data_IF_415541138439
#
_entry.id   IF_415541138439
#
_cell.length_a   1.000
_cell.length_b   1.000
_cell.length_c   1.000
_cell.angle_alpha   90.00
_cell.angle_beta   90.00
_cell.angle_gamma   90.00
#
_symmetry.space_group_name_H-M   'P 1'
#
loop_
_entity.id
_entity.type
_entity.pdbx_description
1 polymer ?
#
# COMPACT_ATOMS: atom_id res chain seq x y z
N UNK A 1 -0.04 31.38 -49.49
CA UNK A 1 0.50 30.68 -49.15
C UNK A 1 1.12 30.47 -47.96
N UNK A 2 0.86 29.80 -46.53
CA UNK A 2 0.08 28.98 -46.48
C UNK A 2 0.27 28.61 -44.57
N UNK A 3 -0.99 28.44 -44.13
CA UNK A 3 -1.81 29.19 -42.55
C UNK A 3 -1.90 27.49 -42.11
N UNK A 4 -0.61 26.36 -42.46
CA UNK A 4 -1.08 25.20 -41.80
C UNK A 4 0.17 24.11 -41.15
N UNK A 5 0.89 24.70 -40.53
CA UNK A 5 1.77 23.78 -40.47
C UNK A 5 1.06 22.75 -39.06
N UNK A 6 0.48 21.91 -39.53
CA UNK A 6 -0.08 20.62 -39.49
C UNK A 6 0.71 20.46 -37.77
N UNK A 7 -0.27 20.48 -36.68
CA UNK A 7 0.08 19.92 -35.12
C UNK A 7 0.34 18.23 -35.16
N UNK A 8 1.98 18.21 -35.54
CA UNK A 8 2.26 16.51 -35.24
C UNK A 8 1.57 16.26 -33.66
N UNK A 9 1.09 15.33 -33.60
CA UNK A 9 0.51 14.86 -32.80
C UNK A 9 1.19 13.72 -32.79
N UNK A 10 2.39 13.26 -32.41
CA UNK A 10 3.52 12.70 -31.91
C UNK A 10 2.40 11.40 -31.48
N UNK A 11 1.93 10.22 -32.29
CA UNK A 11 1.28 9.12 -31.65
C UNK A 11 2.20 8.44 -31.15
N UNK A 12 1.90 8.80 -29.30
CA UNK A 12 2.68 7.74 -28.28
C UNK A 12 2.15 6.18 -28.64
N UNK A 13 2.81 5.43 -28.98
CA UNK A 13 2.50 4.12 -29.11
C UNK A 13 1.79 4.09 -27.99
N UNK A 14 0.80 3.07 -28.06
CA UNK A 14 -0.02 2.92 -26.71
C UNK A 14 0.77 1.43 -25.83
N UNK A 15 1.74 1.87 -24.66
CA UNK A 15 1.62 0.88 -24.46
C UNK A 15 0.75 0.03 -23.74
N UNK A 16 1.29 -1.31 -23.61
CA UNK A 16 -0.02 -2.36 -23.07
C UNK A 16 1.03 -2.95 -22.14
N UNK A 17 1.80 -3.23 -22.25
CA UNK A 17 3.02 -3.83 -20.83
C UNK A 17 3.20 -3.39 -19.63
N UNK A 18 2.36 -2.67 -18.49
CA UNK A 18 2.48 -2.00 -17.24
C UNK A 18 2.33 -3.30 -16.87
N UNK A 19 3.42 -2.14 -15.56
CA UNK A 19 3.65 -3.24 -14.24
C UNK A 19 3.12 -2.49 -13.11
N UNK A 20 2.90 -3.18 -11.85
CA UNK A 20 2.20 -2.68 -10.63
C UNK A 20 2.72 -1.18 -10.28
N UNK A 21 4.56 -0.98 -10.64
CA UNK A 21 5.24 0.20 -10.37
C UNK A 21 4.15 1.52 -11.79
N UNK A 22 3.46 1.33 -12.69
CA UNK A 22 3.36 1.76 -13.31
C UNK A 22 1.47 1.97 -13.24
N UNK A 23 0.89 1.27 -12.07
CA UNK A 23 -0.48 1.37 -12.02
C UNK A 23 -0.61 3.16 -11.53
N UNK A 24 -1.75 3.92 -11.79
CA UNK A 24 -2.34 4.87 -12.11
C UNK A 24 -4.01 4.82 -11.68
N UNK A 25 -4.50 6.13 -10.88
CA UNK A 25 -5.63 5.93 -10.69
C UNK A 25 -6.37 5.93 -11.53
N UNK A 26 -7.29 5.24 -11.70
CA UNK A 26 -8.88 4.61 -12.82
C UNK A 26 -7.95 3.57 -13.68
N UNK A 27 -6.93 3.20 -13.44
CA UNK A 27 -6.09 1.94 -14.65
C UNK A 27 -7.50 0.68 -13.50
N UNK A 28 -7.32 -0.65 -14.34
CA UNK A 28 -7.97 -1.90 -14.24
C UNK A 28 -7.07 -2.77 -14.40
N UNK A 29 -6.96 -3.53 -13.01
CA UNK A 29 -6.29 -4.62 -13.12
C UNK A 29 -6.24 -5.90 -12.61
N UNK A 30 -6.33 -6.94 -13.12
CA UNK A 30 -6.49 -8.13 -12.58
C UNK A 30 -5.96 -8.93 -11.96
N UNK A 31 -6.45 -9.15 -10.47
CA UNK A 31 -5.83 -10.23 -9.57
C UNK A 31 -6.70 -11.38 -8.47
N UNK A 32 -6.67 -12.25 -8.25
CA UNK A 32 -7.01 -13.08 -7.80
C UNK A 32 -8.51 -13.63 -8.25
N UNK A 33 -8.29 -13.78 -9.39
CA UNK A 33 -9.55 -13.86 -10.51
C UNK A 33 -10.93 -12.90 -10.45
N UNK A 34 -10.41 -11.80 -10.16
CA UNK A 34 -11.41 -10.34 -9.75
C UNK A 34 -10.36 -9.32 -10.72
N UNK A 35 -11.30 -8.68 -11.31
CA UNK A 35 -10.84 -7.16 -11.61
C UNK A 35 -11.22 -6.49 -10.88
N UNK A 36 -10.19 -5.29 -10.50
CA UNK A 36 -9.87 -3.73 -9.60
C UNK A 36 -9.71 -2.88 -10.41
N UNK A 37 -10.55 -1.71 -9.90
CA UNK A 37 -10.13 -0.37 -10.13
C UNK A 37 -9.08 0.22 -9.68
N UNK A 38 -8.12 0.75 -9.49
CA UNK A 38 -7.21 1.56 -8.46
C UNK A 38 -7.97 2.98 -8.72
N UNK A 39 -8.61 3.18 -7.33
CA UNK A 39 -9.20 4.51 -6.90
C UNK A 39 -7.91 5.65 -6.17
N UNK A 40 -6.88 4.97 -5.74
CA UNK A 40 -6.23 5.83 -4.90
C UNK A 40 -4.99 5.26 -4.82
N UNK A 41 -4.23 6.37 -5.24
CA UNK A 41 -2.39 5.82 -5.12
C UNK A 41 -1.84 6.82 -4.10
N UNK A 42 -1.20 6.18 -3.27
CA UNK A 42 -0.43 6.68 -2.17
C UNK A 42 1.37 6.82 -2.52
N UNK A 43 1.80 8.09 -2.08
CA UNK A 43 3.61 7.93 -2.19
C UNK A 43 4.00 8.00 -0.54
N UNK A 44 4.82 6.84 -0.11
CA UNK A 44 5.45 7.12 1.23
C UNK A 44 6.61 6.97 1.07
N UNK A 45 7.37 8.50 1.70
CA UNK A 45 8.84 8.54 1.89
C UNK A 45 9.01 8.08 3.08
N UNK A 46 9.86 7.16 3.84
CA UNK A 46 10.25 6.59 4.73
C UNK A 46 11.95 7.25 5.03
N UNK A 47 12.31 8.18 4.59
CA UNK A 47 13.85 9.25 4.64
C UNK A 47 14.86 8.47 4.07
N UNK A 48 15.85 8.93 3.74
CA UNK A 48 17.19 8.49 3.23
C UNK A 48 16.93 7.72 1.65
N UNK A 49 16.03 8.31 0.99
CA UNK A 49 15.76 8.20 -0.41
C UNK A 49 14.58 7.01 -0.43
N UNK A 50 14.22 6.33 0.66
CA UNK A 50 13.60 5.11 0.19
C UNK A 50 11.95 5.35 0.63
N UNK A 51 11.51 4.87 -0.81
CA UNK A 51 10.06 4.99 -1.10
C UNK A 51 9.36 4.00 -1.41
N UNK A 52 8.16 3.76 -0.85
CA UNK A 52 7.15 2.89 -1.31
C UNK A 52 5.81 3.96 -1.91
N UNK A 53 4.85 2.40 -2.50
CA UNK A 53 3.61 3.37 -3.38
C UNK A 53 2.34 1.76 -2.61
N UNK A 54 1.36 2.74 -2.19
CA UNK A 54 0.11 1.96 -2.20
C UNK A 54 -0.83 2.16 -3.08
N UNK A 55 -1.60 1.14 -3.52
CA UNK A 55 -2.66 1.32 -4.46
C UNK A 55 -3.78 0.74 -3.28
N UNK A 56 -5.13 1.52 -3.51
CA UNK A 56 -6.45 1.16 -3.07
C UNK A 56 -7.32 0.65 -4.33
N UNK A 57 -7.06 -0.41 -4.38
CA UNK A 57 -7.86 -1.44 -5.57
C UNK A 57 -9.22 -1.78 -4.96
N UNK A 58 -10.60 -1.60 -5.65
CA UNK A 58 -11.64 -1.93 -5.48
C UNK A 58 -12.07 -2.72 -6.47
N UNK A 59 -13.00 -3.68 -6.23
CA UNK A 59 -13.52 -5.15 -6.85
C UNK A 59 -15.22 -4.51 -6.85
N UNK A 60 -15.33 -3.74 -6.67
CA UNK A 60 -16.82 -3.36 -6.56
C UNK A 60 -17.57 -3.86 -5.05
N UNK A 61 -16.95 -5.08 -4.79
CA UNK A 61 -17.53 -5.80 -3.54
C UNK A 61 -16.61 -5.96 -2.36
N UNK A 62 -15.15 -5.78 -3.08
CA UNK A 62 -13.81 -5.83 -1.53
C UNK A 62 -12.54 -4.75 -2.18
N UNK A 63 -12.35 -4.11 -0.99
CA UNK A 63 -11.36 -3.35 -1.06
C UNK A 63 -10.23 -3.83 -0.42
N UNK A 64 -9.25 -3.60 -1.08
CA UNK A 64 -7.61 -4.28 -0.40
C UNK A 64 -6.57 -3.06 -1.04
N UNK A 65 -5.82 -3.26 -0.26
CA UNK A 65 -4.46 -1.92 -0.52
C UNK A 65 -3.60 -2.98 -0.99
N UNK A 66 -2.84 -2.65 -2.45
CA UNK A 66 -1.55 -2.84 -2.81
C UNK A 66 -0.16 -2.42 -2.33
N UNK A 67 0.78 -2.94 -1.96
CA UNK A 67 1.52 -2.61 -1.23
C UNK A 67 2.93 -2.94 -2.18
N UNK A 68 3.90 -1.55 -2.60
CA UNK A 68 5.02 -1.83 -3.72
C UNK A 68 6.16 -1.20 -3.13
N UNK A 69 7.20 -1.88 -2.51
CA UNK A 69 8.28 -1.22 -2.83
C UNK A 69 9.30 -1.44 -3.63
N UNK A 70 10.34 -0.65 -4.22
CA UNK A 70 11.26 -0.70 -5.31
C UNK A 70 12.46 -0.45 -5.38
N UNK A 71 13.64 -1.12 -4.34
CA UNK A 71 14.86 -0.12 -3.61
C UNK A 71 15.69 -1.36 -4.26
N UNK A 72 15.54 -2.05 -4.09
CA UNK A 72 17.03 -3.27 -3.83
C UNK A 72 16.06 -4.36 -4.89
N UNK A 73 15.08 -5.17 -3.88
CA UNK A 73 14.06 -6.11 -4.99
C UNK A 73 12.58 -5.51 -4.63
N UNK A 74 12.09 -5.75 -5.64
CA UNK A 74 11.10 -5.58 -6.06
C UNK A 74 9.68 -6.12 -4.57
N UNK A 75 9.27 -5.82 -4.13
CA UNK A 75 8.25 -6.49 -2.80
C UNK A 75 6.98 -6.38 -3.02
N UNK A 76 6.52 -7.28 -3.53
CA UNK A 76 4.85 -6.81 -3.37
C UNK A 76 4.26 -7.46 -1.90
N UNK A 77 3.05 -6.51 -1.51
CA UNK A 77 2.33 -7.54 -0.09
C UNK A 77 0.69 -6.63 -0.84
N UNK A 78 -0.16 -7.54 0.12
CA UNK A 78 -1.89 -7.35 -0.51
C UNK A 78 -2.00 -7.26 1.11
N UNK A 79 -2.92 -6.10 1.46
CA UNK A 79 -3.35 -5.84 2.82
C UNK A 79 -5.10 -5.34 2.90
N UNK A 80 -5.54 -6.23 3.82
CA UNK A 80 -6.72 -5.70 4.21
C UNK A 80 -6.98 -5.32 5.54
N UNK A 81 -8.34 -3.95 5.48
CA UNK A 81 -7.94 -3.56 6.99
C UNK A 81 -8.34 -4.29 8.08
N UNK A 82 -8.24 -4.22 9.57
CA UNK A 82 -8.40 -4.60 10.21
C UNK A 82 -8.96 -3.71 11.21
N UNK A 83 -9.79 -3.80 12.06
CA UNK A 83 -10.49 -2.57 13.44
C UNK A 83 -8.97 -3.57 14.29
N UNK A 84 -8.10 -1.93 14.56
CA UNK A 84 -7.23 -2.28 15.97
C UNK A 84 -7.82 -3.27 17.01
N UNK A 85 -9.13 -2.88 16.90
CA UNK A 85 -9.98 -3.76 18.44
C UNK A 85 -10.04 -5.09 18.03
N UNK A 86 -9.94 -5.46 17.13
CA UNK A 86 -10.05 -7.19 16.48
C UNK A 86 -9.03 -7.55 16.95
N UNK A 87 -7.66 -6.88 17.06
CA UNK A 87 -6.48 -7.49 17.44
C UNK A 87 -6.46 -7.69 18.96
N UNK A 88 -6.23 -6.25 19.62
CA UNK A 88 -6.46 -6.39 20.88
C UNK A 88 -7.01 -4.86 21.31
N UNK A 89 -8.21 -4.83 22.36
CA UNK A 89 -8.92 -3.57 22.69
C UNK A 89 -8.05 -2.86 23.19
N UNK A 90 -7.14 -3.31 24.26
CA UNK A 90 -5.75 -2.22 24.86
C UNK A 90 -4.94 -2.04 23.85
N UNK A 91 -4.94 -1.99 22.72
CA UNK A 91 -3.32 -2.49 21.81
C UNK A 91 -3.14 -0.53 21.94
N UNK A 92 -3.98 0.25 20.82
CA UNK A 92 -3.98 1.76 21.03
C UNK A 92 -3.78 2.10 21.79
N UNK A 93 -4.85 2.29 23.54
CA UNK A 93 -4.09 2.70 24.29
C UNK A 93 -2.51 2.35 25.17
N UNK A 94 -1.86 1.52 24.91
CA UNK A 94 -0.82 0.70 25.25
C UNK A 94 0.25 1.56 24.26
N UNK A 95 0.12 1.49 22.99
CA UNK A 95 0.88 2.43 21.86
C UNK A 95 1.09 4.25 22.50
N UNK A 96 -0.45 4.15 22.71
CA UNK A 96 -0.10 6.04 22.98
C UNK A 96 0.44 6.12 24.61
N UNK A 97 0.55 5.19 25.45
CA UNK A 97 1.33 5.69 27.11
C UNK A 97 2.77 5.05 26.66
N UNK A 98 3.19 4.68 26.02
CA UNK A 98 4.48 3.99 25.69
C UNK A 98 5.52 4.37 24.52
N UNK A 99 4.20 5.36 23.66
CA UNK A 99 5.23 6.15 22.43
C UNK A 99 5.92 4.73 21.49
N UNK A 100 4.95 3.38 21.39
CA UNK A 100 6.14 2.45 20.96
C UNK A 100 5.12 1.11 20.60
N UNK A 101 5.06 0.40 20.14
CA UNK A 101 3.95 -0.75 20.03
C UNK A 101 5.02 -1.98 20.22
N UNK A 102 3.81 -2.81 20.98
CA UNK A 102 4.70 -4.00 21.56
C UNK A 102 5.58 -4.84 20.47
N UNK A 103 6.61 -5.67 20.96
CA UNK A 103 7.39 -6.48 20.04
C UNK A 103 6.43 -7.91 19.98
N UNK A 104 5.35 -7.79 20.32
CA UNK A 104 4.93 -8.89 20.27
C UNK A 104 3.32 -9.04 20.00
N UNK A 105 2.45 -9.50 19.12
CA UNK A 105 0.87 -9.39 18.91
C UNK A 105 0.72 -10.90 18.83
N UNK A 106 -1.00 -11.04 18.68
CA UNK A 106 -1.38 -12.23 18.96
C UNK A 106 -2.78 -11.75 18.30
N UNK A 107 -2.74 -12.67 17.17
CA UNK A 107 -3.89 -12.37 16.65
C UNK A 107 -4.73 -13.63 15.75
N UNK A 108 -6.11 -14.24 15.84
CA UNK A 108 -6.32 -15.52 15.52
C UNK A 108 -5.62 -16.81 15.72
N UNK A 109 -5.39 -16.64 17.17
CA UNK A 109 -4.23 -17.86 17.66
C UNK A 109 -2.83 -17.49 17.09
N UNK A 110 -2.89 -16.97 16.11
CA UNK A 110 -1.20 -16.71 15.54
C UNK A 110 -0.15 -15.62 16.90
N UNK A 111 0.68 -16.18 16.46
CA UNK A 111 2.08 -14.86 17.13
C UNK A 111 2.71 -14.31 15.69
N UNK A 112 2.80 -12.72 16.03
CA UNK A 112 3.37 -12.04 14.81
C UNK A 112 4.73 -11.36 15.72
N UNK A 113 5.34 -11.26 15.56
CA UNK A 113 6.45 -10.61 16.10
C UNK A 113 7.40 -9.41 15.51
N UNK A 114 7.45 -8.10 15.44
CA UNK A 114 8.24 -7.37 15.07
C UNK A 114 9.72 -7.58 14.08
N UNK A 115 9.44 -6.81 13.12
CA UNK A 115 10.12 -6.99 11.99
C UNK A 115 11.07 -5.78 11.96
N UNK A 116 9.78 -4.47 11.90
CA UNK A 116 10.39 -3.46 11.37
C UNK A 116 9.66 -2.08 12.60
N UNK A 117 10.11 -0.76 12.57
CA UNK A 117 9.86 0.48 13.21
C UNK A 117 9.80 1.35 12.01
N UNK A 118 9.37 1.83 11.18
CA UNK A 118 9.47 3.12 9.90
C UNK A 118 8.62 4.64 10.78
N UNK A 119 9.04 5.62 10.36
CA UNK A 119 8.32 6.69 10.66
C UNK A 119 8.45 7.26 8.84
N UNK A 120 7.23 7.82 8.53
CA UNK A 120 7.33 7.89 6.85
C UNK A 120 6.53 9.84 7.15
N UNK A 121 6.24 9.93 5.63
CA UNK A 121 5.25 10.90 5.34
C UNK A 121 4.74 10.08 3.91
N UNK A 122 3.36 10.01 4.02
CA UNK A 122 2.21 9.35 2.90
C UNK A 122 1.93 10.69 2.62
N UNK A 123 1.63 10.47 1.03
CA UNK A 123 1.06 11.32 0.20
C UNK A 123 -0.26 10.87 -0.57
N UNK A 124 -1.60 11.45 -0.99
CA UNK A 124 -2.59 11.06 -1.93
C UNK A 124 -2.06 11.26 -3.42
N UNK A 125 -1.61 10.70 -4.11
CA UNK A 125 -1.63 11.39 -4.71
C UNK A 125 -2.71 12.21 -6.29
N UNK A 126 -2.30 13.07 -6.10
CA UNK A 126 -3.64 14.88 -6.63
C UNK A 126 -3.93 15.26 -5.68
N UNK A 127 -3.40 15.72 -4.43
CA UNK A 127 -3.23 16.09 -2.92
C UNK A 127 -2.20 16.67 -3.09
N UNK A 128 -1.98 18.03 -1.98
CA UNK A 128 -0.83 18.81 -1.52
C UNK A 128 -0.66 18.16 0.00
N UNK A 129 -1.70 17.99 0.50
CA UNK A 129 -1.43 17.68 1.83
C UNK A 129 -0.46 16.27 2.29
N UNK A 130 0.34 16.43 3.07
CA UNK A 130 1.44 15.41 3.55
C UNK A 130 0.60 15.04 5.08
N UNK A 131 0.65 13.71 5.11
CA UNK A 131 0.42 12.98 6.96
C UNK A 131 1.78 12.22 7.08
N UNK A 132 2.42 12.37 8.39
CA UNK A 132 3.15 12.02 9.15
C UNK A 132 2.43 10.54 9.62
N UNK A 133 3.23 9.65 9.28
CA UNK A 133 2.97 8.47 10.39
C UNK A 133 4.28 7.19 10.99
N UNK A 134 3.66 6.66 11.86
CA UNK A 134 4.74 5.75 12.82
C UNK A 134 4.23 4.71 12.09
N UNK A 135 4.74 3.95 11.87
CA UNK A 135 4.70 2.54 11.18
C UNK A 135 5.13 1.05 11.92
N UNK A 136 4.43 0.13 12.23
CA UNK A 136 5.28 -1.21 12.92
C UNK A 136 4.48 -2.30 12.26
N UNK A 137 5.91 -2.85 11.82
CA UNK A 137 5.50 -4.32 10.87
C UNK A 137 5.61 -5.18 11.65
N UNK A 138 4.85 -6.44 11.31
CA UNK A 138 4.72 -7.72 12.56
C UNK A 138 4.78 -8.85 11.17
N UNK A 139 6.03 -9.74 11.49
CA UNK A 139 5.56 -11.29 10.35
C UNK A 139 5.30 -12.26 11.71
N UNK A 140 4.46 -13.25 10.95
CA UNK A 140 4.37 -15.06 11.49
C UNK A 140 5.37 -15.49 10.98
N UNK A 141 6.52 -16.03 11.89
CA UNK A 141 7.69 -16.39 11.64
C UNK A 141 7.28 -17.58 10.48
N UNK A 142 6.13 -18.69 11.31
CA UNK A 142 6.04 -20.12 10.77
C UNK A 142 5.05 -19.55 8.97
N UNK A 143 3.90 -18.57 8.53
CA UNK A 143 3.41 -18.59 8.17
C UNK A 143 3.75 -17.39 6.98
N UNK A 144 4.30 -16.80 7.55
CA UNK A 144 4.99 -15.55 6.51
C UNK A 144 3.56 -14.45 6.46
N UNK A 145 2.67 -14.97 7.25
CA UNK A 145 1.43 -13.31 7.35
C UNK A 145 1.97 -12.50 7.65
N UNK A 146 1.65 -11.17 7.47
CA UNK A 146 2.01 -10.38 7.76
C UNK A 146 1.01 -9.26 8.83
N UNK A 147 1.24 -8.07 9.43
CA UNK A 147 0.43 -7.65 10.05
C UNK A 147 0.61 -5.76 10.28
N UNK A 148 0.12 -5.16 9.91
CA UNK A 148 0.37 -3.74 10.14
C UNK A 148 -0.40 -3.06 11.12
N UNK A 149 0.42 -2.17 12.44
CA UNK A 149 -0.03 -1.13 12.91
C UNK A 149 0.57 -0.20 12.28
N UNK A 150 -0.48 1.01 12.09
CA UNK A 150 0.33 2.43 11.88
C UNK A 150 -0.52 3.63 12.94
N UNK A 151 0.22 4.72 13.22
CA UNK A 151 -0.03 5.77 13.99
C UNK A 151 0.03 7.01 13.33
N UNK A 152 -0.77 7.45 12.89
CA UNK A 152 -1.50 8.76 11.97
C UNK A 152 -1.27 10.40 13.58
N UNK A 153 -0.95 11.09 13.78
CA UNK A 153 -0.70 12.23 14.87
C UNK A 153 -1.04 11.38 15.86
N UNK A 154 -1.48 12.04 16.88
CA UNK A 154 -1.22 11.76 18.31
C UNK A 154 -2.40 10.24 18.57
N UNK A 155 -3.65 9.95 18.13
CA UNK A 155 -4.54 8.68 18.76
C UNK A 155 -5.38 8.29 17.42
N UNK A 156 -4.56 8.89 15.99
CA UNK A 156 -5.71 7.84 15.35
C UNK A 156 -4.91 6.40 14.33
N UNK A 157 -5.18 5.25 14.55
CA UNK A 157 -4.82 4.73 14.34
C UNK A 157 -5.20 3.80 13.29
N UNK A 158 -4.18 3.07 12.26
CA UNK A 158 -4.71 1.78 11.74
C UNK A 158 -3.99 0.84 11.39
N UNK A 159 -4.84 -0.23 11.19
CA UNK A 159 -4.23 -1.59 11.30
C UNK A 159 -4.87 -2.59 10.51
N UNK A 160 -3.63 -3.67 9.46
CA UNK A 160 -3.92 -4.33 8.49
C UNK A 160 -3.65 -5.68 8.62
N UNK A 161 -3.73 -6.11 7.68
CA UNK A 161 -3.61 -7.84 7.65
C UNK A 161 -3.35 -8.01 6.57
N UNK A 162 -1.96 -8.70 6.06
CA UNK A 162 -1.07 -8.41 4.81
C UNK A 162 -0.97 -9.97 4.41
N UNK A 163 -0.29 -10.42 3.13
CA UNK A 163 0.41 -11.40 3.00
C UNK A 163 1.69 -10.57 1.60
N UNK A 164 2.45 -11.31 1.19
CA UNK A 164 3.67 -11.20 0.52
C UNK A 164 2.50 -11.97 -0.44
N UNK A 165 2.89 -11.21 -1.91
CA UNK A 165 2.49 -11.53 -3.11
C UNK A 165 3.54 -10.90 -4.12
N UNK A 166 3.44 -12.16 -5.62
CA UNK A 166 4.26 -11.84 -6.95
C UNK A 166 4.01 -10.59 -8.03
N UNK A 167 4.34 -10.17 -8.21
CA UNK A 167 4.34 -9.20 -9.48
C UNK A 167 3.43 -9.61 -10.56
N UNK A 168 3.89 -11.22 -10.60
CA UNK A 168 3.10 -11.77 -11.81
C UNK A 168 1.69 -12.23 -11.61
N UNK A 169 1.52 -12.07 -10.21
CA UNK A 169 0.17 -12.38 -9.55
C UNK A 169 -0.96 -11.56 -10.20
N UNK A 170 -0.70 -10.37 -10.89
CA UNK A 170 -1.26 -8.85 -11.23
C UNK A 170 -0.90 -9.28 -12.84
N UNK A 171 -2.24 -9.21 -13.46
CA UNK A 171 -2.25 -9.45 -14.99
C UNK A 171 -3.49 -8.18 -15.67
N UNK A 172 -3.41 -8.12 -16.53
CA UNK A 172 -4.37 -7.40 -17.77
C UNK A 172 -4.42 -5.95 -17.18
N UNK A 173 -3.61 -5.54 -16.79
CA UNK A 173 -3.29 -4.10 -16.56
C UNK A 173 -3.70 -2.67 -17.64
N UNK A 174 -4.75 -2.77 -17.67
CA UNK A 174 -4.98 -1.45 -18.69
C UNK A 174 -5.68 0.13 -18.14
N UNK A 175 -4.53 0.72 -18.83
CA UNK A 175 -4.81 2.10 -18.85
C UNK A 175 -6.12 2.63 -18.75
N UNK A 176 -6.83 3.88 -18.06
CA UNK A 176 -8.56 4.19 -18.77
C UNK A 176 -8.02 5.33 -19.15
#
# INVERSE_FOLDING_TARGET
MGIFDFLKKDKTESKIDFTVNELKKGFMVDYFMKTWEVKKVYTYDWGNNFFSREYLLDSGNEIIYLHVEDDDELICSVWNKLDIFDIDSGLAGSITASDDAPNRLVYENKTFIRKESSQGVCIEEGESDESELVNWMYENPETKELLSIDRWGEEEYGSSKGKYVEEFEFSNILPR
#
